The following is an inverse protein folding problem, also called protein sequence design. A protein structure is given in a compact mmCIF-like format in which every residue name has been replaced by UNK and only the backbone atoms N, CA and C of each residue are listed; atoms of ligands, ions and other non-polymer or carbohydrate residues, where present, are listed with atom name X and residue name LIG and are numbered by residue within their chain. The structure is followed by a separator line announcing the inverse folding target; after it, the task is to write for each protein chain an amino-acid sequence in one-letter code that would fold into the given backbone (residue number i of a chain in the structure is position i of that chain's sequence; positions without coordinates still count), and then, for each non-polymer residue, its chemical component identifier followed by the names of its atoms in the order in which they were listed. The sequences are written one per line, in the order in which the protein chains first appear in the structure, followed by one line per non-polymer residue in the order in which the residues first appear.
data_IF_040072492880
#
_entry.id   IF_040072492880
#
_cell.length_a   1.000
_cell.length_b   1.000
_cell.length_c   1.000
_cell.angle_alpha   90.00
_cell.angle_beta   90.00
_cell.angle_gamma   90.00
#
_symmetry.space_group_name_H-M   'P 1'
#
loop_
_entity.id
_entity.type
_entity.pdbx_description
1 polymer ?
#
# COMPACT_ATOMS: atom_id res chain seq x y z
N UNK A 1 -12.15 -28.91 37.68
CA UNK A 1 -11.32 -27.07 37.81
C UNK A 1 -10.70 -27.17 36.30
N UNK A 2 -10.89 -28.04 35.34
CA UNK A 2 -9.80 -27.75 34.18
C UNK A 2 -9.87 -26.75 33.34
N UNK A 3 -11.59 -25.76 33.26
CA UNK A 3 -12.08 -25.13 32.14
C UNK A 3 -11.37 -23.85 32.57
N UNK A 4 -10.88 -23.20 33.98
CA UNK A 4 -11.07 -21.66 34.11
C UNK A 4 -9.10 -21.54 33.57
N UNK A 5 -8.43 -22.39 33.04
CA UNK A 5 -6.82 -22.58 32.96
C UNK A 5 -6.88 -22.26 31.06
N UNK A 6 -8.19 -22.55 30.27
CA UNK A 6 -7.67 -22.70 28.90
C UNK A 6 -8.29 -21.44 28.49
N UNK A 7 -8.87 -19.86 29.49
CA UNK A 7 -9.15 -19.18 29.08
C UNK A 7 -7.76 -17.98 29.33
N UNK A 8 -7.22 -18.05 30.17
CA UNK A 8 -6.17 -17.57 30.49
C UNK A 8 -5.14 -17.23 29.27
N UNK A 9 -5.01 -18.54 28.65
CA UNK A 9 -3.80 -18.50 27.57
C UNK A 9 -4.43 -17.74 26.65
N UNK A 10 -5.71 -17.43 26.04
CA UNK A 10 -6.43 -16.98 24.96
C UNK A 10 -6.47 -15.73 25.61
N UNK A 11 -6.34 -15.16 26.58
CA UNK A 11 -6.20 -13.69 26.60
C UNK A 11 -5.06 -12.83 26.73
N UNK A 12 -3.94 -13.81 27.36
CA UNK A 12 -2.28 -13.51 27.38
C UNK A 12 -2.24 -12.96 25.63
N UNK A 13 -2.54 -14.33 24.86
CA UNK A 13 -2.33 -14.19 23.32
C UNK A 13 -2.82 -12.81 22.76
N UNK A 14 -3.95 -12.59 23.13
CA UNK A 14 -4.58 -11.32 22.36
C UNK A 14 -4.40 -10.03 22.67
N UNK A 15 -3.78 -9.90 24.25
CA UNK A 15 -3.31 -9.24 24.85
C UNK A 15 -1.65 -8.81 23.58
N UNK A 16 -1.18 -9.74 23.68
CA UNK A 16 -0.10 -9.63 23.21
C UNK A 16 0.42 -9.05 21.67
N UNK A 17 -0.61 -9.77 21.14
CA UNK A 17 -1.44 -9.06 20.02
C UNK A 17 -1.50 -7.95 19.81
N UNK A 18 -2.32 -7.61 20.46
CA UNK A 18 -2.59 -6.13 20.59
C UNK A 18 -1.67 -4.97 21.15
N UNK A 19 -0.74 -5.42 21.79
CA UNK A 19 0.13 -4.79 22.09
C UNK A 19 1.17 -4.22 20.88
N UNK A 20 1.28 -5.68 20.38
CA UNK A 20 2.45 -5.13 18.90
C UNK A 20 1.84 -4.93 17.49
N UNK A 21 0.57 -4.87 17.64
CA UNK A 21 -0.42 -4.23 16.83
C UNK A 21 0.06 -2.11 17.14
N UNK A 22 -0.40 -2.37 18.64
CA UNK A 22 -0.35 -0.71 18.91
C UNK A 22 1.06 0.26 19.14
N UNK A 23 2.14 -1.03 19.19
CA UNK A 23 3.35 -0.72 18.80
C UNK A 23 3.40 -0.34 17.99
N UNK A 24 3.16 -0.70 16.74
CA UNK A 24 3.54 -0.90 15.25
C UNK A 24 2.69 0.31 14.88
N UNK A 25 1.88 1.01 15.39
CA UNK A 25 1.08 2.12 15.13
C UNK A 25 2.17 3.38 15.53
N UNK A 26 2.04 2.85 16.30
CA UNK A 26 2.77 4.39 17.39
C UNK A 26 4.57 4.12 16.62
N UNK A 27 4.90 3.33 16.04
CA UNK A 27 5.95 3.40 15.55
C UNK A 27 5.89 4.38 13.97
N UNK A 28 4.96 3.61 13.75
CA UNK A 28 4.64 4.28 12.50
C UNK A 28 4.17 5.61 12.49
N UNK A 29 3.60 6.29 13.11
CA UNK A 29 3.63 7.97 13.40
C UNK A 29 4.59 8.47 13.72
N UNK A 30 5.32 7.64 14.68
CA UNK A 30 6.55 8.41 15.27
C UNK A 30 7.27 8.18 13.18
N UNK A 31 8.08 7.86 12.83
CA UNK A 31 8.64 7.44 11.60
C UNK A 31 8.03 8.58 10.50
N UNK A 32 6.48 8.70 10.54
CA UNK A 32 6.21 9.40 10.19
C UNK A 32 6.13 10.74 10.09
N UNK A 33 6.42 11.09 11.71
CA UNK A 33 6.78 12.74 12.13
C UNK A 33 8.04 12.84 11.65
N UNK A 34 8.74 11.72 11.54
CA UNK A 34 10.42 11.99 11.15
C UNK A 34 10.49 12.39 10.01
N UNK A 35 9.58 11.59 8.99
CA UNK A 35 9.18 12.20 7.59
C UNK A 35 9.06 13.33 7.16
N UNK A 36 8.09 13.75 7.73
CA UNK A 36 7.48 15.39 7.83
C UNK A 36 8.37 16.28 8.47
N UNK A 37 9.40 16.49 9.51
CA UNK A 37 10.38 16.94 9.61
C UNK A 37 11.34 16.94 8.52
N UNK A 38 12.20 16.14 7.93
CA UNK A 38 12.99 15.51 7.15
C UNK A 38 12.17 16.55 5.87
N UNK A 39 11.92 16.21 5.63
CA UNK A 39 10.90 16.97 4.06
C UNK A 39 10.86 18.46 4.48
N UNK A 40 10.06 19.05 5.41
CA UNK A 40 10.27 20.02 6.24
C UNK A 40 11.55 21.20 5.65
N UNK A 41 12.35 20.38 6.90
CA UNK A 41 13.74 20.90 6.66
C UNK A 41 15.02 20.89 5.43
N UNK A 42 14.16 19.76 4.40
CA UNK A 42 15.04 19.90 2.83
C UNK A 42 14.45 20.72 1.75
N UNK A 43 12.85 20.76 1.77
CA UNK A 43 12.26 21.64 1.03
C UNK A 43 12.11 23.15 1.69
N UNK A 44 11.70 22.96 2.83
CA UNK A 44 11.94 24.12 3.60
C UNK A 44 10.43 25.12 3.25
N UNK A 45 10.73 26.52 3.29
CA UNK A 45 9.15 27.31 2.87
C UNK A 45 9.21 27.88 1.19
N UNK A 46 10.49 27.13 0.61
CA UNK A 46 10.15 26.91 -0.87
C UNK A 46 8.98 26.25 -1.41
N UNK A 47 8.22 26.78 -2.68
CA UNK A 47 7.55 26.50 -3.34
C UNK A 47 7.38 24.88 -3.51
N UNK A 48 8.61 24.12 -2.94
CA UNK A 48 8.84 22.72 -3.33
C UNK A 48 8.20 21.44 -2.44
N UNK A 49 7.77 22.59 -1.08
CA UNK A 49 6.53 21.98 -0.03
C UNK A 49 5.60 21.86 -0.94
N UNK A 50 5.10 22.99 -1.43
CA UNK A 50 3.43 23.02 -2.18
C UNK A 50 3.75 21.78 -3.07
N UNK A 51 4.66 21.87 -3.84
CA UNK A 51 4.33 20.55 -5.73
C UNK A 51 4.56 19.17 -4.29
N UNK A 52 5.16 18.79 -3.40
CA UNK A 52 5.29 17.48 -2.62
C UNK A 52 3.80 17.65 -2.51
N UNK A 53 3.04 18.51 -1.73
CA UNK A 53 1.38 18.13 -1.08
C UNK A 53 0.67 18.16 -2.57
N UNK A 54 1.14 18.50 -3.49
CA UNK A 54 -0.21 18.54 -4.37
C UNK A 54 -0.12 17.36 -5.12
N UNK A 55 1.83 17.11 -5.42
CA UNK A 55 1.98 15.68 -5.93
C UNK A 55 1.40 14.10 -5.67
N UNK A 56 1.24 14.06 -4.42
CA UNK A 56 0.21 13.72 -4.01
C UNK A 56 -1.19 13.42 -3.84
N UNK A 57 -2.00 14.13 -4.28
CA UNK A 57 -3.22 14.61 -4.44
C UNK A 57 -4.04 13.53 -5.33
N UNK A 58 -3.25 13.10 -6.32
CA UNK A 58 -4.04 12.59 -7.46
C UNK A 58 -3.53 10.87 -6.76
N UNK A 59 -2.67 10.16 -6.50
CA UNK A 59 -1.95 9.41 -5.83
C UNK A 59 -3.22 9.13 -4.90
N UNK A 60 -2.77 9.55 -3.75
CA UNK A 60 -3.87 9.76 -2.48
C UNK A 60 -5.36 9.49 -2.70
N UNK A 61 -5.96 10.40 -3.74
CA UNK A 61 -7.42 9.69 -4.00
C UNK A 61 -7.52 8.68 -4.59
N UNK A 62 -7.11 8.55 -5.48
CA UNK A 62 -6.61 7.15 -5.95
C UNK A 62 -6.68 5.84 -5.00
N UNK A 63 -5.57 6.18 -4.21
CA UNK A 63 -5.41 4.86 -2.67
C UNK A 63 -6.69 5.87 -1.63
N UNK A 64 -7.51 6.11 -1.91
CA UNK A 64 -8.41 6.50 -1.30
C UNK A 64 -10.05 5.49 -1.74
N UNK A 65 -10.08 5.81 -3.11
CA UNK A 65 -10.94 5.38 -3.57
C UNK A 65 -10.83 3.55 -3.78
N UNK A 66 -9.63 3.58 -3.83
CA UNK A 66 -9.46 1.53 -4.33
C UNK A 66 -8.89 1.49 -2.79
N UNK A 67 -8.15 1.27 -2.18
CA UNK A 67 -7.59 0.88 -0.79
C UNK A 67 -8.25 1.26 0.22
N UNK A 68 -8.91 1.92 0.08
CA UNK A 68 -9.96 2.50 1.61
C UNK A 68 -10.56 1.14 2.52
N UNK A 69 -9.97 0.37 2.56
CA UNK A 69 -10.30 -0.75 3.46
C UNK A 69 -11.01 -1.54 2.52
N UNK A 70 -11.70 -1.35 1.37
CA UNK A 70 -12.73 -2.15 0.66
C UNK A 70 -11.96 -3.30 0.29
N UNK A 71 -10.60 -3.16 -0.29
CA UNK A 71 -9.97 -5.03 -0.55
C UNK A 71 -10.00 -5.49 0.64
N UNK A 72 -9.30 -5.47 1.56
CA UNK A 72 -8.69 -5.90 3.14
C UNK A 72 -11.01 -6.44 3.60
N UNK A 73 -11.26 -5.58 3.34
CA UNK A 73 -12.83 -5.85 4.17
C UNK A 73 -13.46 -6.55 3.18
N UNK A 74 -13.57 -6.85 1.68
CA UNK A 74 -13.89 -7.89 1.07
C UNK A 74 -13.13 -8.94 1.20
N UNK A 75 -12.45 -8.84 0.73
CA UNK A 75 -11.63 -10.33 0.46
C UNK A 75 -11.17 -11.31 1.60
N UNK A 76 -10.74 -10.33 2.72
CA UNK A 76 -10.55 -11.06 3.81
C UNK A 76 -11.68 -12.14 4.65
N UNK A 77 -12.85 -11.98 4.31
CA UNK A 77 -14.35 -12.52 4.53
C UNK A 77 -14.16 -13.65 3.73
N UNK A 78 -14.01 -13.72 2.09
CA UNK A 78 -13.90 -14.58 1.69
C UNK A 78 -12.54 -15.76 1.44
N UNK A 79 -11.88 -15.14 1.63
CA UNK A 79 -10.27 -16.10 2.19
C UNK A 79 -10.71 -16.82 3.33
N UNK A 80 -11.04 -15.85 4.41
CA UNK A 80 -11.30 -16.80 5.60
C UNK A 80 -12.50 -17.79 5.57
N UNK A 81 -13.58 -17.77 4.68
CA UNK A 81 -14.52 -18.63 4.57
C UNK A 81 -13.71 -20.03 3.92
N UNK A 82 -13.13 -19.75 2.77
CA UNK A 82 -12.61 -21.12 2.01
C UNK A 82 -11.59 -21.78 3.25
N UNK A 83 -11.15 -21.25 3.51
CA UNK A 83 -10.12 -21.96 4.99
C UNK A 83 -10.98 -22.50 5.86
N UNK A 84 -12.14 -21.81 6.51
CA UNK A 84 -12.87 -22.54 7.00
C UNK A 84 -13.49 -23.64 6.65
N UNK A 85 -13.45 -23.99 5.77
CA UNK A 85 -13.90 -25.24 5.15
C UNK A 85 -12.71 -25.77 4.49
N UNK A 86 -11.73 -25.85 4.83
CA UNK A 86 -10.81 -26.43 4.70
C UNK A 86 -10.03 -26.47 2.82
N UNK A 87 -10.65 -25.36 2.06
CA UNK A 87 -10.72 -25.45 0.60
C UNK A 87 -9.24 -24.49 0.59
N UNK A 88 -8.43 -24.49 0.93
CA UNK A 88 -7.05 -23.97 0.17
C UNK A 88 -6.57 -24.15 -1.16
N UNK A 89 -7.52 -24.62 -2.31
CA UNK A 89 -7.48 -24.66 -3.18
C UNK A 89 -8.48 -23.03 -3.99
N UNK A 90 -9.29 -23.42 -3.16
CA UNK A 90 -10.20 -22.84 -3.47
C UNK A 90 -9.76 -21.45 -3.20
N UNK A 91 -9.99 -20.94 -1.84
CA UNK A 91 -8.68 -19.77 -1.38
C UNK A 91 -7.65 -19.29 -2.49
N UNK A 92 -6.83 -20.43 -2.67
CA UNK A 92 -5.80 -19.92 -3.93
C UNK A 92 -6.82 -19.49 -5.06
N UNK A 93 -7.32 -19.77 -6.05
CA UNK A 93 -8.29 -19.34 -6.92
C UNK A 93 -8.92 -17.93 -6.88
N UNK A 94 -9.38 -18.02 -5.82
CA UNK A 94 -9.89 -16.68 -5.58
C UNK A 94 -8.98 -15.71 -5.25
N UNK A 95 -7.99 -15.87 -4.68
CA UNK A 95 -6.48 -14.88 -4.90
C UNK A 95 -6.40 -14.51 -6.05
N UNK A 96 -6.21 -15.48 -6.87
CA UNK A 96 -5.39 -15.42 -8.14
C UNK A 96 -6.26 -14.53 -9.08
N UNK A 97 -7.18 -15.05 -9.06
CA UNK A 97 -8.56 -13.59 -10.26
C UNK A 97 -8.70 -12.46 -9.52
N UNK A 98 -8.91 -12.49 -8.12
CA UNK A 98 -8.52 -10.63 -8.03
C UNK A 98 -7.53 -10.33 -7.87
N UNK A 99 -6.43 -11.50 -8.07
CA UNK A 99 -4.80 -10.12 -8.28
C UNK A 99 -4.97 -10.14 -9.49
N UNK A 100 -5.38 -11.04 -10.47
CA UNK A 100 -5.34 -11.02 -11.90
C UNK A 100 -6.10 -9.58 -12.15
N UNK A 101 -7.50 -9.75 -12.43
CA UNK A 101 -8.39 -8.52 -12.12
C UNK A 101 -7.67 -7.04 -11.91
N UNK A 102 -7.32 -7.01 -10.67
CA UNK A 102 -7.14 -5.92 -9.91
C UNK A 102 -5.73 -5.24 -11.03
N UNK A 103 -4.64 -6.67 -11.34
CA UNK A 103 -3.19 -5.71 -11.95
C UNK A 103 -4.06 -5.09 -13.41
N UNK A 104 -4.62 -6.40 -13.50
CA UNK A 104 -5.05 -5.37 -14.83
C UNK A 104 -5.80 -3.84 -15.04
N UNK A 105 -6.64 -3.95 -14.32
CA UNK A 105 -7.49 -2.81 -14.17
C UNK A 105 -6.30 -1.42 -13.44
N UNK A 106 -5.46 -2.26 -12.41
CA UNK A 106 -4.64 -0.81 -11.88
C UNK A 106 -3.98 -0.32 -13.14
N UNK A 107 -3.27 -1.36 -14.00
CA UNK A 107 -1.98 -1.01 -15.35
C UNK A 107 -2.97 -0.25 -15.89
N UNK A 108 -4.14 -0.34 -16.31
CA UNK A 108 -4.97 0.41 -17.38
C UNK A 108 -5.39 1.65 -16.64
N UNK A 109 -5.56 1.48 -15.72
CA UNK A 109 -6.04 2.90 -14.21
C UNK A 109 -4.81 4.11 -14.21
N UNK A 110 -3.67 3.61 -14.28
CA UNK A 110 -2.44 3.99 -14.09
C UNK A 110 -2.02 4.97 -15.63
N UNK A 111 -1.90 3.92 -16.88
CA UNK A 111 -1.81 4.61 -17.97
C UNK A 111 -2.54 5.29 -18.54
N UNK A 112 -4.21 5.38 -18.16
CA UNK A 112 -5.07 6.16 -18.60
C UNK A 112 -5.27 7.82 -17.70
N UNK A 113 -4.45 7.73 -16.67
CA UNK A 113 -4.16 8.87 -15.70
C UNK A 113 -2.59 9.35 -16.06
N UNK A 114 -1.98 8.45 -16.07
CA UNK A 114 -0.30 9.37 -16.87
C UNK A 114 -0.68 10.12 -18.27
N UNK A 115 -1.71 9.25 -19.38
CA UNK A 115 -1.69 10.27 -19.99
C UNK A 115 -2.50 11.75 -19.53
N UNK A 116 -3.55 11.46 -19.07
CA UNK A 116 -4.65 12.75 -18.29
C UNK A 116 -4.30 13.30 -17.60
N UNK A 117 -3.32 13.41 -16.56
CA UNK A 117 -2.25 14.04 -15.85
C UNK A 117 -2.54 15.52 -16.12
N UNK A 118 -1.95 16.07 -17.20
CA UNK A 118 -2.29 17.63 -17.29
C UNK A 118 -3.56 18.06 -17.36
N UNK A 119 -4.33 17.08 -18.17
CA UNK A 119 -5.90 17.87 -18.15
C UNK A 119 -6.73 17.90 -16.62
N UNK A 120 -6.10 16.63 -16.11
CA UNK A 120 -6.81 16.53 -14.45
C UNK A 120 -5.97 18.06 -13.89
N UNK A 121 -4.89 18.57 -13.99
CA UNK A 121 -4.02 19.41 -13.11
C UNK A 121 -4.52 20.40 -13.97
N UNK A 122 -5.20 20.69 -15.25
CA UNK A 122 -5.81 22.32 -15.24
C UNK A 122 -7.11 22.45 -14.41
N UNK A 123 -7.52 21.15 -14.32
CA UNK A 123 -8.73 21.28 -13.32
C UNK A 123 -8.83 21.72 -11.98
N UNK A 124 -7.81 20.88 -11.42
CA UNK A 124 -7.78 20.76 -9.90
C UNK A 124 -6.33 22.11 -9.67
N UNK A 125 -5.26 22.44 -10.06
CA UNK A 125 -4.91 23.39 -10.09
C UNK A 125 -4.73 24.61 -11.36
N UNK A 126 -5.87 25.29 -11.09
CA UNK A 126 -6.30 26.43 -12.28
C UNK A 126 -5.20 27.70 -11.88
N UNK A 127 -4.61 28.02 -12.80
CA UNK A 127 -3.61 29.41 -12.87
C UNK A 127 -2.06 29.31 -11.84
N UNK A 128 -1.83 27.87 -11.97
CA UNK A 128 -0.04 27.46 -12.00
C UNK A 128 0.38 27.82 -13.34
N UNK A 129 1.57 28.86 -12.94
CA UNK A 129 2.47 28.75 -14.20
C UNK A 129 2.91 27.34 -14.57
N UNK A 130 2.81 27.46 -15.68
CA UNK A 130 3.13 26.57 -17.47
C UNK A 130 4.37 25.62 -16.38
N UNK A 131 5.45 26.33 -15.98
CA UNK A 131 6.67 25.37 -15.77
C UNK A 131 6.42 24.56 -14.84
N UNK A 132 5.62 25.05 -13.73
CA UNK A 132 5.71 24.32 -11.98
C UNK A 132 4.03 23.46 -12.56
N UNK A 133 3.32 23.62 -13.65
CA UNK A 133 2.16 22.63 -13.97
C UNK A 133 3.10 21.55 -14.38
N UNK A 134 3.93 21.63 -15.58
CA UNK A 134 4.75 20.51 -16.04
C UNK A 134 5.83 20.06 -14.99
N UNK A 135 6.12 20.66 -14.29
CA UNK A 135 6.98 19.82 -12.79
C UNK A 135 5.87 19.18 -11.80
N UNK A 136 5.13 19.53 -11.19
CA UNK A 136 3.84 18.44 -10.66
C UNK A 136 3.54 17.73 -11.68
N UNK A 137 3.28 17.72 -12.92
CA UNK A 137 2.63 16.76 -13.71
C UNK A 137 4.04 15.12 -14.20
N UNK A 138 4.81 15.92 -14.08
CA UNK A 138 5.98 14.62 -14.05
C UNK A 138 6.26 14.20 -12.52
N UNK A 139 6.29 14.71 -11.29
CA UNK A 139 6.40 14.54 -10.16
C UNK A 139 5.04 13.14 -9.61
N UNK A 140 3.57 13.85 -9.87
CA UNK A 140 2.36 13.18 -10.24
C UNK A 140 3.05 11.26 -11.11
N UNK A 141 3.20 11.96 -12.01
CA UNK A 141 3.24 10.19 -13.03
C UNK A 141 4.33 9.76 -12.42
N UNK A 142 5.60 9.86 -11.45
CA UNK A 142 6.45 8.69 -10.56
C UNK A 142 5.69 8.56 -9.46
N UNK A 143 4.63 8.73 -9.11
CA UNK A 143 3.46 8.42 -7.73
C UNK A 143 2.74 7.43 -8.15
N UNK A 144 2.15 7.90 -9.73
CA UNK A 144 1.01 6.97 -10.26
C UNK A 144 1.60 5.59 -10.01
N UNK A 145 2.56 4.98 -10.18
CA UNK A 145 3.03 3.56 -10.10
C UNK A 145 2.81 2.66 -9.09
N UNK A 146 3.35 3.63 -7.77
CA UNK A 146 3.50 3.10 -6.34
C UNK A 146 1.39 2.68 -5.72
N UNK A 147 0.61 3.34 -6.73
CA UNK A 147 -0.73 2.59 -6.23
C UNK A 147 -0.87 1.08 -6.75
N UNK A 148 -0.72 0.72 -8.01
CA UNK A 148 -0.23 -0.64 -8.25
C UNK A 148 0.38 -1.38 -7.12
N UNK A 149 1.43 -1.27 -6.42
CA UNK A 149 2.08 -1.75 -5.24
C UNK A 149 1.05 -1.86 -3.51
N UNK A 150 0.78 -0.32 -3.31
CA UNK A 150 -0.10 -0.58 -2.40
C UNK A 150 -1.26 -1.30 -2.74
N UNK A 151 -1.95 -1.62 -3.60
CA UNK A 151 -3.17 -2.05 -3.97
C UNK A 151 -3.00 -3.77 -3.98
N UNK A 152 -2.22 -4.42 -4.71
CA UNK A 152 -1.79 -5.36 -5.14
C UNK A 152 -0.61 -5.64 -3.34
N UNK A 153 -0.02 -5.53 -2.80
CA UNK A 153 0.54 -5.22 -1.56
C UNK A 153 -0.75 -5.31 -0.84
N UNK A 154 -1.69 -4.72 -0.44
CA UNK A 154 -2.93 -4.81 0.52
C UNK A 154 -3.44 -6.81 0.42
N UNK A 155 -3.57 -6.77 -1.23
CA UNK A 155 -4.54 -8.00 -1.59
C UNK A 155 -3.36 -9.05 -0.79
N UNK A 156 -2.15 -9.29 -0.75
CA UNK A 156 -1.53 -10.09 -0.23
C UNK A 156 -1.43 -9.86 1.15
N UNK A 157 -1.38 -8.82 1.73
CA UNK A 157 -1.61 -8.63 3.39
C UNK A 157 -3.32 -9.29 3.76
N UNK A 158 -4.02 -9.04 3.14
CA UNK A 158 -5.17 -9.85 3.63
C UNK A 158 -5.07 -10.94 3.77
N UNK A 159 -4.29 -11.93 2.47
CA UNK A 159 -4.26 -13.32 2.53
C UNK A 159 -3.35 -13.40 3.55
N UNK A 160 -2.52 -13.01 4.45
CA UNK A 160 -2.00 -13.24 5.38
C UNK A 160 -2.46 -13.00 6.71
N UNK A 161 -3.03 -11.99 6.45
CA UNK A 161 -4.17 -12.12 7.70
C UNK A 161 -4.96 -12.84 7.70
N UNK A 162 -5.92 -13.57 6.66
CA UNK A 162 -6.93 -14.70 6.79
C UNK A 162 -6.09 -16.27 7.51
N UNK A 163 -4.56 -15.99 7.75
CA UNK A 163 -3.93 -16.88 8.21
C UNK A 163 -2.83 -16.38 9.55
N UNK A 164 -3.54 -15.40 10.40
CA UNK A 164 -2.93 -14.76 11.55
C UNK A 164 -1.51 -14.58 11.26
N UNK A 165 -0.99 -14.14 9.97
CA UNK A 165 0.39 -13.65 10.06
C UNK A 165 0.36 -12.39 9.52
N UNK A 166 0.37 -11.46 10.71
CA UNK A 166 -0.08 -9.94 10.59
C UNK A 166 1.55 -9.23 10.74
N UNK A 167 2.92 -10.01 10.81
CA UNK A 167 3.87 -8.99 10.83
C UNK A 167 4.60 -8.43 9.70
N UNK A 168 4.29 -8.80 8.21
CA UNK A 168 4.53 -8.41 7.04
C UNK A 168 3.64 -7.58 6.86
N UNK A 169 2.14 -7.21 6.82
CA UNK A 169 1.84 -6.12 6.89
C UNK A 169 1.84 -5.19 7.98
N UNK A 170 1.94 -5.27 8.91
CA UNK A 170 2.44 -4.40 9.84
C UNK A 170 3.57 -3.66 9.36
N UNK A 171 4.79 -4.64 9.03
CA UNK A 171 5.83 -4.06 8.24
C UNK A 171 5.74 -2.61 7.19
N UNK A 172 5.23 -3.14 6.49
CA UNK A 172 5.11 -2.34 5.26
C UNK A 172 4.89 -0.97 5.21
N UNK A 173 3.99 -0.54 6.10
CA UNK A 173 4.10 1.37 5.95
C UNK A 173 5.27 1.92 6.49
N UNK A 174 5.72 1.24 7.35
CA UNK A 174 7.47 1.48 8.12
C UNK A 174 8.21 1.72 6.85
N UNK A 175 8.28 0.96 5.64
CA UNK A 175 9.43 0.71 4.63
C UNK A 175 8.64 2.08 3.42
N UNK A 176 7.79 1.85 3.90
CA UNK A 176 7.37 2.86 3.00
C UNK A 176 8.06 4.43 3.23
N UNK A 177 7.39 4.65 4.09
CA UNK A 177 7.95 6.02 4.90
C UNK A 177 9.14 6.20 5.42
N UNK A 178 10.07 5.34 5.23
CA UNK A 178 11.40 4.92 5.21
C UNK A 178 11.94 5.27 4.17
N UNK A 179 11.38 5.11 2.68
CA UNK A 179 11.71 5.25 1.22
C UNK A 179 11.47 6.04 0.73
N UNK A 180 10.91 6.52 1.52
CA UNK A 180 10.09 8.39 1.15
C UNK A 180 11.62 9.40 1.86
N UNK A 181 11.88 8.86 3.15
CA UNK A 181 13.25 9.65 4.22
C UNK A 181 14.15 9.63 3.30
N UNK A 182 14.65 8.04 2.65
CA UNK A 182 15.95 7.92 2.28
C UNK A 182 16.03 8.33 1.15
N UNK A 183 14.52 8.61 -0.18
CA UNK A 183 14.96 9.00 -1.32
C UNK A 183 14.95 10.49 -1.45
N UNK A 184 14.56 10.92 -0.31
CA UNK A 184 14.27 12.46 -0.37
C UNK A 184 15.97 13.00 0.11
N UNK A 185 16.30 12.25 1.55
CA UNK A 185 18.04 12.93 1.67
C UNK A 185 19.16 12.10 0.85
N UNK A 186 19.13 11.88 0.00
CA UNK A 186 19.68 11.43 -1.52
C UNK A 186 19.48 12.45 -2.83
N UNK A 187 18.47 12.83 -2.97
CA UNK A 187 17.99 13.52 -3.90
C UNK A 187 18.12 14.61 -3.47
N UNK A 188 17.88 15.35 -2.52
CA UNK A 188 17.68 16.47 -1.79
C UNK A 188 16.95 17.43 -2.24
N UNK A 189 15.90 17.44 -2.90
CA UNK A 189 14.95 17.57 -3.99
C UNK A 189 13.19 17.05 -3.72
N UNK A 190 12.32 17.79 -4.50
CA UNK A 190 10.67 17.07 -4.15
C UNK A 190 10.89 15.87 -5.13
N UNK A 191 11.60 15.41 -6.31
CA UNK A 191 11.49 14.61 -7.03
C UNK A 191 11.99 13.29 -6.43
N UNK A 192 13.57 13.53 -5.74
CA UNK A 192 14.33 12.69 -4.69
C UNK A 192 13.19 11.92 -3.91
N UNK A 193 12.03 12.90 -3.08
CA UNK A 193 10.93 12.25 -2.22
C UNK A 193 10.02 11.45 -2.79
N UNK A 194 9.80 12.10 -4.44
CA UNK A 194 8.68 11.33 -5.10
C UNK A 194 9.34 9.72 -5.48
N UNK A 195 10.41 9.69 -6.03
CA UNK A 195 11.26 8.35 -6.18
C UNK A 195 11.62 7.07 -4.93
N UNK A 196 12.11 8.06 -3.97
CA UNK A 196 11.86 7.33 -2.32
C UNK A 196 10.81 6.56 -2.39
N UNK A 197 9.31 7.47 -2.16
CA UNK A 197 7.75 6.94 -2.21
C UNK A 197 7.75 5.97 -3.05
N UNK A 198 8.00 5.69 -4.00
CA UNK A 198 7.58 4.87 -5.71
C UNK A 198 8.75 3.86 -5.06
N UNK A 199 9.61 3.90 -4.51
CA UNK A 199 10.94 2.63 -4.51
C UNK A 199 10.14 2.11 -2.85
N UNK A 200 9.97 2.83 -2.14
CA UNK A 200 9.38 2.55 -0.60
C UNK A 200 8.03 1.73 -1.24
N UNK A 201 7.22 1.93 -1.82
CA UNK A 201 6.13 1.11 -2.01
C UNK A 201 6.36 0.15 -3.13
N UNK A 202 7.36 -0.18 -3.59
CA UNK A 202 7.97 -1.44 -4.43
C UNK A 202 8.35 -2.39 -3.36
N UNK A 203 9.35 -1.70 -2.14
CA UNK A 203 9.61 -2.71 -1.32
C UNK A 203 8.60 -3.05 -0.09
N UNK A 204 8.26 -1.81 0.71
CA UNK A 204 7.19 -2.32 1.71
C UNK A 204 5.84 -3.09 1.35
N UNK A 205 4.86 -2.01 0.81
CA UNK A 205 3.83 -2.83 0.40
C UNK A 205 3.37 -3.93 -0.32
N UNK A 206 4.33 -3.48 -1.67
CA UNK A 206 4.39 -5.15 -2.41
C UNK A 206 5.08 -6.20 -2.07
N UNK A 207 6.45 -6.06 -1.86
CA UNK A 207 8.00 -7.18 -1.69
C UNK A 207 7.22 -7.72 -0.81
N UNK A 208 7.29 -7.04 -0.01
CA UNK A 208 7.15 -7.64 1.61
C UNK A 208 5.96 -8.78 1.81
N UNK A 209 4.85 -8.38 1.75
CA UNK A 209 4.14 -9.17 2.36
C UNK A 209 3.64 -10.47 0.90
N UNK A 210 4.07 -10.27 -0.03
CA UNK A 210 4.09 -10.76 -1.52
C UNK A 210 5.17 -11.70 -0.78
N UNK A 211 6.23 -11.42 -0.86
CA UNK A 211 7.42 -12.69 -0.57
C UNK A 211 6.53 -13.54 0.71
N UNK A 212 6.13 -12.94 2.12
CA UNK A 212 5.50 -13.72 2.71
C UNK A 212 4.34 -14.53 2.56
N UNK A 213 3.37 -14.14 1.78
CA UNK A 213 2.74 -14.90 1.23
C UNK A 213 3.16 -16.27 0.36
N UNK A 214 4.22 -16.08 -0.64
CA UNK A 214 4.94 -16.72 -1.30
C UNK A 214 5.51 -17.89 -0.63
N UNK A 215 6.47 -17.48 0.33
CA UNK A 215 6.42 -18.39 1.49
C UNK A 215 5.87 -19.09 2.83
N UNK A 216 4.74 -18.97 2.54
CA UNK A 216 3.73 -19.29 3.01
C UNK A 216 2.42 -20.41 2.66
N UNK A 217 3.19 -20.89 1.33
CA UNK A 217 2.63 -21.49 0.18
C UNK A 217 1.42 -21.16 -0.69
N UNK A 218 1.18 -19.49 -0.97
CA UNK A 218 0.72 -19.05 -1.72
C UNK A 218 1.53 -18.97 -3.28
N UNK A 219 1.01 -19.24 -4.21
CA UNK A 219 1.04 -19.53 -6.00
C UNK A 219 0.49 -18.65 -7.31
N UNK A 220 1.68 -17.63 -6.89
CA UNK A 220 0.83 -16.90 -8.10
C UNK A 220 0.78 -17.63 -9.55
N UNK A 221 -0.04 -17.75 -10.47
CA UNK A 221 -0.37 -17.91 -11.32
C UNK A 221 -1.31 -16.77 -12.16
N UNK A 222 -1.32 -16.22 -13.58
CA UNK A 222 -2.13 -15.35 -14.10
C UNK A 222 -2.94 -16.53 -14.64
N UNK A 223 -4.44 -16.24 -14.11
CA UNK A 223 -5.40 -16.99 -14.64
C UNK A 223 -6.46 -16.06 -15.10
N UNK A 224 -6.84 -16.24 -16.41
CA UNK A 224 -7.28 -15.03 -17.37
C UNK A 224 -8.64 -16.01 -17.82
N UNK A 225 -8.98 -17.02 -16.96
CA UNK A 225 -10.12 -17.83 -17.69
C UNK A 225 -11.10 -17.98 -16.79
N UNK A 226 -12.52 -17.70 -16.77
CA UNK A 226 -13.94 -17.81 -16.03
C UNK A 226 -13.86 -19.43 -16.45
N UNK A 227 -13.35 -20.15 -16.40
CA UNK A 227 -13.66 -21.90 -16.68
C UNK A 227 -13.66 -22.58 -15.19
N UNK A 228 -14.96 -22.34 -14.17
CA UNK A 228 -15.98 -23.13 -13.15
C UNK A 228 -17.14 -23.91 -14.16
N UNK A 229 -16.75 -25.17 -14.83
CA UNK A 229 -18.09 -26.07 -14.56
C UNK A 229 -17.44 -27.06 -13.65
#
# INVERSE_FOLDING_TARGET
MPALQAGRGSGAKIAVAGAIWGASLLLSRVVGLVRDLVVGRTLGTSGEGDLWQAAFTIPDFLNYLLAGGALTVVYLPIAAGHLALGDEAGAQRSFRRVWSLLLALLVLATVVLWWSTPRILDLIAPGMGAERHAELAALVRILLPAQICHVLGGLASAWLQARDKHAAAASAPLLYTLGIIVGGLLGGDVEGFCWGALAGSIVGPLCVPTFAALRGGLRLRFEWTPRDR
#
